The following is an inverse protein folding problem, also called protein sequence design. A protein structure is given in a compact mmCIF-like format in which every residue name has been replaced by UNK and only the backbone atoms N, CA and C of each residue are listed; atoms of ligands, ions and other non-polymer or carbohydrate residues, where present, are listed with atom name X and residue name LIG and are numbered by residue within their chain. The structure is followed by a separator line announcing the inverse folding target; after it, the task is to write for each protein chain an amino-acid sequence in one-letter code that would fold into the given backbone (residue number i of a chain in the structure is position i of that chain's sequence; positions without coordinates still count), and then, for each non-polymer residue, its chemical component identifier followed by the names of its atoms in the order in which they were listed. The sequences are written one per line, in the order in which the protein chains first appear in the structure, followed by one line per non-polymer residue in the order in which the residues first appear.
data_IF_848112481356
#
_entry.id   IF_848112481356
#
_cell.length_a   1.000
_cell.length_b   1.000
_cell.length_c   1.000
_cell.angle_alpha   90.00
_cell.angle_beta   90.00
_cell.angle_gamma   90.00
#
_symmetry.space_group_name_H-M   'P 1'
#
loop_
_entity.id
_entity.type
_entity.pdbx_description
1 polymer ?
#
# COMPACT_ATOMS: atom_id res chain seq x y z
N UNK A 1 12.31 -30.28 -1.04
CA UNK A 1 11.92 -30.30 -2.11
C UNK A 1 10.53 -29.79 -1.87
N UNK A 2 9.97 -28.71 -2.29
CA UNK A 2 8.29 -28.28 -1.67
C UNK A 2 7.17 -28.56 -2.86
N UNK A 3 6.13 -29.05 -2.76
CA UNK A 3 5.07 -29.82 -3.36
C UNK A 3 4.35 -28.89 -4.94
N UNK A 4 4.89 -27.35 -4.58
CA UNK A 4 3.91 -26.34 -6.09
C UNK A 4 4.73 -25.20 -5.54
N UNK A 5 5.17 -24.69 -7.04
CA UNK A 5 5.53 -22.94 -6.38
C UNK A 5 4.80 -21.81 -5.38
N UNK A 6 3.66 -22.51 -5.39
CA UNK A 6 3.21 -22.13 -4.23
C UNK A 6 3.58 -22.16 -2.79
N UNK A 7 4.02 -23.22 -2.46
CA UNK A 7 3.98 -23.91 -1.45
C UNK A 7 6.33 -23.13 -1.04
N UNK A 8 6.61 -23.32 -2.22
CA UNK A 8 7.93 -22.93 -2.36
C UNK A 8 8.12 -21.53 -2.00
N UNK A 9 7.12 -20.78 -2.50
CA UNK A 9 7.16 -18.80 -2.11
C UNK A 9 6.25 -19.56 -1.12
N UNK A 10 5.72 -19.78 -0.02
CA UNK A 10 5.16 -19.52 1.42
C UNK A 10 6.17 -19.63 2.03
N UNK A 11 6.57 -21.14 1.77
CA UNK A 11 7.94 -21.38 3.30
C UNK A 11 9.24 -20.32 3.15
N UNK A 12 9.53 -19.89 1.54
CA UNK A 12 10.62 -19.13 1.35
C UNK A 12 10.10 -17.61 2.49
N UNK A 13 8.89 -17.08 2.43
CA UNK A 13 8.56 -16.15 3.15
C UNK A 13 8.78 -16.31 4.62
N UNK A 14 8.19 -17.58 4.64
CA UNK A 14 8.54 -17.59 6.64
C UNK A 14 9.94 -17.56 6.95
N UNK A 15 10.75 -17.30 6.01
CA UNK A 15 12.20 -17.91 6.63
C UNK A 15 12.64 -16.46 6.29
N UNK A 16 12.72 -16.15 4.91
CA UNK A 16 13.38 -14.88 4.67
C UNK A 16 13.88 -13.82 5.11
N UNK A 17 14.59 -13.03 5.59
CA UNK A 17 14.99 -11.79 6.49
C UNK A 17 13.98 -10.45 6.46
N UNK A 18 13.87 -10.22 6.89
CA UNK A 18 13.22 -8.60 6.94
C UNK A 18 13.93 -7.61 6.05
N UNK A 19 14.79 -7.58 6.23
CA UNK A 19 15.66 -6.75 5.59
C UNK A 19 15.72 -7.48 3.66
N UNK A 20 15.35 -8.36 3.46
CA UNK A 20 15.71 -9.17 1.93
C UNK A 20 14.08 -8.82 1.43
N UNK A 21 13.19 -9.08 2.54
CA UNK A 21 11.47 -9.14 1.92
C UNK A 21 11.21 -7.72 2.01
N UNK A 22 11.41 -7.09 2.97
CA UNK A 22 11.11 -5.47 2.82
C UNK A 22 12.38 -4.14 2.69
N UNK A 23 11.56 -2.84 1.92
CA UNK A 23 12.07 -2.17 2.34
C UNK A 23 11.26 -0.99 2.47
N UNK A 24 11.70 0.16 3.92
CA UNK A 24 10.98 0.71 4.35
C UNK A 24 11.79 2.19 3.90
N UNK A 25 10.50 3.02 3.91
CA UNK A 25 11.00 4.92 3.56
C UNK A 25 10.18 5.97 4.17
N UNK A 26 10.86 6.48 4.74
CA UNK A 26 9.87 7.90 5.07
C UNK A 26 9.47 8.63 3.44
N UNK A 27 8.38 9.34 3.75
CA UNK A 27 7.26 9.82 2.92
C UNK A 27 6.65 10.93 3.53
N UNK A 28 6.29 11.81 2.80
CA UNK A 28 5.40 13.41 3.13
C UNK A 28 4.43 12.58 2.09
N UNK A 29 2.96 12.20 2.13
CA UNK A 29 1.79 12.59 1.68
C UNK A 29 1.58 14.18 1.14
N UNK A 30 1.45 14.32 -0.20
CA UNK A 30 0.59 15.69 -0.38
C UNK A 30 -0.23 15.95 -0.57
N UNK A 31 -1.34 15.08 -0.08
CA UNK A 31 -2.56 15.29 -0.31
C UNK A 31 -3.83 14.48 0.59
N UNK A 32 -4.93 14.95 0.71
CA UNK A 32 -5.56 14.48 1.92
C UNK A 32 -5.78 12.68 1.59
N UNK A 33 -5.96 12.34 2.81
CA UNK A 33 -6.03 10.19 2.48
C UNK A 33 -7.23 9.88 2.36
N UNK A 34 -8.48 10.76 1.95
CA UNK A 34 -9.81 10.66 1.54
C UNK A 34 -9.47 10.25 0.35
N UNK A 35 -8.31 10.97 -0.67
CA UNK A 35 -8.28 11.15 -2.10
C UNK A 35 -7.42 10.12 -2.54
N UNK A 36 -6.95 9.15 -1.61
CA UNK A 36 -6.12 8.02 -1.82
C UNK A 36 -7.21 6.32 -1.52
N UNK A 37 -7.98 6.82 -0.90
CA UNK A 37 -9.40 5.64 -1.07
C UNK A 37 -9.87 5.82 -2.27
N UNK A 38 -9.70 4.03 -3.08
CA UNK A 38 -9.99 3.80 -3.66
C UNK A 38 -11.11 3.13 -3.95
N UNK A 39 -11.88 2.76 -5.38
CA UNK A 39 -12.84 1.48 -5.49
C UNK A 39 -11.96 0.50 -6.02
N UNK A 40 -12.44 -0.64 -5.88
CA UNK A 40 -11.32 -2.21 -6.41
C UNK A 40 -12.29 -2.04 -7.78
N UNK A 41 -11.05 -2.45 -8.57
CA UNK A 41 -11.56 -3.41 -10.03
C UNK A 41 -10.82 -2.65 -11.43
N UNK A 42 -10.19 -2.35 -11.24
CA UNK A 42 -9.22 -1.94 -12.78
C UNK A 42 -6.97 -2.39 -12.10
N UNK A 43 -6.71 -2.17 -13.41
CA UNK A 43 -5.10 -2.94 -13.08
C UNK A 43 -3.98 -2.48 -14.26
N UNK A 44 -3.60 -2.18 -14.58
CA UNK A 44 -2.92 -1.64 -16.07
C UNK A 44 -1.28 -1.70 -15.40
N UNK A 45 -0.71 -1.45 -16.18
CA UNK A 45 1.17 -1.79 -16.09
C UNK A 45 1.83 -0.34 -16.61
N UNK A 46 2.82 0.45 -15.66
CA UNK A 46 3.13 1.98 -16.24
C UNK A 46 4.09 1.38 -17.50
N UNK A 47 4.08 2.32 -18.25
CA UNK A 47 4.99 2.38 -20.28
C UNK A 47 6.17 2.05 -19.59
N UNK A 48 6.38 3.32 -18.59
CA UNK A 48 7.34 3.70 -17.85
C UNK A 48 8.42 2.54 -17.08
N UNK A 49 7.50 2.43 -15.71
CA UNK A 49 8.84 1.72 -14.64
C UNK A 49 8.47 0.38 -14.51
N UNK A 50 7.35 -0.18 -15.68
CA UNK A 50 6.75 -1.22 -15.35
C UNK A 50 6.15 -2.10 -14.09
N UNK A 51 5.49 -1.67 -13.47
CA UNK A 51 4.80 -1.26 -11.67
C UNK A 51 3.31 -1.98 -12.34
N UNK A 52 2.86 -2.21 -12.00
CA UNK A 52 1.33 -2.94 -11.91
C UNK A 52 0.96 -1.91 -11.23
N UNK A 53 0.28 -0.64 -11.66
CA UNK A 53 -0.77 0.35 -11.56
C UNK A 53 -2.46 -0.39 -11.05
N UNK A 54 -2.67 -0.46 -9.84
CA UNK A 54 -3.70 -1.09 -9.23
C UNK A 54 -4.66 0.48 -9.05
N UNK A 55 -6.06 0.14 -8.83
CA UNK A 55 -7.07 1.32 -8.26
C UNK A 55 -7.30 2.35 -8.50
N UNK A 56 -7.08 2.15 -10.79
CA UNK A 56 -7.37 2.89 -11.70
C UNK A 56 -6.38 4.63 -11.47
N UNK A 57 -5.07 4.43 -11.35
CA UNK A 57 -3.94 5.05 -10.59
C UNK A 57 -3.36 5.73 -11.79
N UNK A 58 -3.71 5.40 -12.73
CA UNK A 58 -2.98 5.50 -14.01
C UNK A 58 -3.11 6.63 -14.36
N UNK A 59 -2.23 7.43 -15.64
CA UNK A 59 -2.29 8.74 -15.84
C UNK A 59 -1.99 8.48 -17.33
N UNK A 60 -2.46 8.95 -18.48
CA UNK A 60 -2.68 9.09 -20.07
C UNK A 60 -2.15 10.33 -20.21
N UNK A 61 -0.64 10.22 -20.39
CA UNK A 61 0.40 11.19 -20.36
C UNK A 61 1.41 11.35 -21.94
N UNK A 62 1.10 12.31 -23.18
CA UNK A 62 1.94 11.47 -23.98
C UNK A 62 0.98 10.47 -25.43
N UNK A 63 -0.05 10.15 -24.87
CA UNK A 63 -0.42 8.75 -25.49
C UNK A 63 0.03 7.23 -24.79
N UNK A 64 0.74 7.71 -23.69
CA UNK A 64 1.29 6.57 -23.16
C UNK A 64 0.28 6.53 -21.10
N UNK A 65 0.26 5.35 -20.80
CA UNK A 65 0.06 5.15 -19.99
C UNK A 65 0.69 4.87 -18.18
N UNK A 66 1.13 5.90 -17.84
CA UNK A 66 2.25 5.72 -16.53
C UNK A 66 1.24 6.15 -15.19
N UNK A 67 1.88 5.76 -14.38
CA UNK A 67 2.24 5.44 -13.01
C UNK A 67 2.54 6.99 -12.54
N UNK A 68 1.24 7.33 -11.55
CA UNK A 68 1.48 8.45 -10.94
C UNK A 68 3.17 9.29 -11.00
N UNK A 69 3.45 8.52 -10.38
CA UNK A 69 5.21 9.48 -10.09
C UNK A 69 5.38 9.39 -11.50
N UNK A 70 5.60 8.23 -12.41
CA UNK A 70 6.35 8.85 -13.41
C UNK A 70 5.45 9.89 -14.35
N UNK A 71 4.36 10.06 -14.17
CA UNK A 71 3.56 11.12 -15.17
C UNK A 71 3.68 12.40 -14.15
N UNK A 72 4.78 12.49 -13.44
CA UNK A 72 5.18 13.44 -12.71
C UNK A 72 3.83 14.22 -11.68
N UNK A 73 3.09 13.53 -11.42
CA UNK A 73 1.87 13.54 -10.34
C UNK A 73 2.20 12.66 -8.75
N UNK A 74 3.25 12.62 -8.37
CA UNK A 74 3.78 11.87 -7.21
C UNK A 74 2.76 12.11 -6.09
N UNK A 75 1.74 11.75 -5.46
CA UNK A 75 1.06 12.33 -3.97
C UNK A 75 1.79 12.19 -3.49
N UNK A 76 3.15 11.03 -2.87
CA UNK A 76 4.36 11.57 -1.87
C UNK A 76 5.66 12.06 -1.84
N UNK A 77 6.39 12.56 -1.47
CA UNK A 77 8.30 13.06 -1.41
C UNK A 77 8.63 12.31 -0.54
N UNK A 78 9.77 12.23 -0.76
CA UNK A 78 10.53 11.35 0.09
C UNK A 78 11.03 12.65 1.05
N UNK A 79 11.10 12.31 2.56
CA UNK A 79 11.53 13.03 3.87
C UNK A 79 13.06 13.00 3.48
N UNK A 80 14.31 13.96 3.70
CA UNK A 80 15.42 13.90 4.17
C UNK A 80 15.57 12.65 5.63
N UNK A 81 15.84 11.61 5.50
CA UNK A 81 16.06 10.33 6.62
C UNK A 81 17.56 11.48 7.50
N UNK A 82 16.45 11.95 9.26
CA UNK A 82 16.96 12.45 9.87
C UNK A 82 17.42 10.69 10.46
N UNK A 83 18.48 10.02 10.55
CA UNK A 83 19.46 8.84 11.22
C UNK A 83 19.26 8.98 12.36
N UNK A 84 18.87 10.01 13.27
CA UNK A 84 18.89 9.78 15.00
C UNK A 84 17.82 10.00 15.34
N UNK A 85 16.75 9.67 14.92
CA UNK A 85 15.32 9.82 15.50
C UNK A 85 14.44 8.33 15.04
N UNK A 86 13.73 7.49 16.20
CA UNK A 86 13.01 6.57 15.73
C UNK A 86 12.05 6.48 15.20
N UNK A 87 11.49 6.01 14.25
CA UNK A 87 10.09 5.77 13.38
C UNK A 87 8.86 6.39 14.02
N UNK A 88 8.54 5.96 14.94
CA UNK A 88 7.86 6.15 15.45
C UNK A 88 7.19 7.16 16.14
N UNK A 89 7.67 7.78 16.18
CA UNK A 89 7.92 9.27 17.13
C UNK A 89 7.95 10.53 16.83
N UNK A 90 7.34 10.42 15.72
CA UNK A 90 6.51 11.60 14.24
C UNK A 90 5.26 11.64 14.31
N UNK A 91 4.61 12.32 15.48
CA UNK A 91 2.90 12.39 15.30
C UNK A 91 2.60 12.74 17.10
N UNK A 92 2.06 13.66 17.22
CA UNK A 92 1.51 14.13 18.55
C UNK A 92 0.81 13.47 18.98
N UNK A 93 0.02 13.48 19.97
CA UNK A 93 -0.92 12.80 21.20
C UNK A 93 -2.02 12.76 20.26
N UNK A 94 -1.92 11.63 20.27
CA UNK A 94 -3.75 10.42 19.58
C UNK A 94 -4.17 10.62 21.32
N UNK A 95 -4.92 11.31 21.47
CA UNK A 95 -5.88 11.46 22.58
C UNK A 95 -7.51 10.81 21.56
N UNK A 96 -7.14 9.40 21.32
CA UNK A 96 -8.33 8.57 20.83
C UNK A 96 -8.85 7.78 22.22
N UNK A 97 -9.70 8.23 23.11
CA UNK A 97 -10.67 6.92 23.57
C UNK A 97 -11.36 6.06 22.71
N UNK A 98 -10.55 4.69 22.43
CA UNK A 98 -10.92 3.42 21.80
C UNK A 98 -12.39 3.24 22.12
N UNK A 99 -13.43 3.70 21.97
CA UNK A 99 -14.97 3.21 22.34
C UNK A 99 -14.89 1.65 21.31
N UNK A 100 -15.30 0.86 22.41
CA UNK A 100 -15.13 -0.74 22.09
C UNK A 100 -16.84 -0.61 20.90
N UNK A 101 -16.20 -1.40 20.11
CA UNK A 101 -17.59 -1.74 19.10
C UNK A 101 -18.49 -2.65 19.49
N UNK A 102 -19.43 -2.53 19.76
CA UNK A 102 -20.09 -3.68 19.70
C UNK A 102 -20.61 -4.72 19.16
N UNK A 103 -20.57 -6.01 19.37
CA UNK A 103 -20.50 -7.03 18.59
C UNK A 103 -21.72 -7.30 17.43
N UNK A 104 -21.20 -7.14 16.07
CA UNK A 104 -21.97 -7.17 15.08
C UNK A 104 -22.72 -9.04 15.16
N UNK A 105 -24.09 -9.03 15.09
CA UNK A 105 -24.41 -10.48 15.30
C UNK A 105 -24.61 -11.01 13.63
N UNK A 106 -24.03 -11.57 13.12
CA UNK A 106 -24.00 -12.27 12.08
C UNK A 106 -26.03 -12.81 12.12
N UNK A 107 -26.64 -12.31 11.33
CA UNK A 107 -27.91 -12.48 10.59
C UNK A 107 -27.09 -13.87 9.49
N UNK A 108 -27.62 -15.21 9.76
CA UNK A 108 -27.56 -16.15 8.82
C UNK A 108 -28.73 -15.82 7.60
N UNK A 109 -28.22 -15.98 6.55
CA UNK A 109 -29.91 -15.10 5.03
C UNK A 109 -30.34 -16.60 4.78
N UNK A 110 -31.18 -17.15 5.75
CA UNK A 110 -32.17 -18.44 4.85
C UNK A 110 -32.28 -18.57 3.21
N UNK A 111 -32.29 -19.72 3.14
CA UNK A 111 -32.53 -20.06 1.88
C UNK A 111 -33.78 -20.08 0.95
N UNK A 112 -33.78 -19.51 -0.01
CA UNK A 112 -34.85 -19.80 -1.07
C UNK A 112 -34.38 -19.96 -1.96
#
# INVERSE_FOLDING_TARGET
DAESRWHAQLKAYQIMPDADLLAVQLVQISIPLEKLLSKPAYRVNCEACGEEIINEREVTLEGKILCRTCAGQSYYRLVAQDMNQPLWQVGGEVTSTIQPKTKFRHQRRSER
#
